data_IF_652275236532
#
_entry.id   IF_652275236532
#
_cell.length_a   1.000
_cell.length_b   1.000
_cell.length_c   1.000
_cell.angle_alpha   90.00
_cell.angle_beta   90.00
_cell.angle_gamma   90.00
#
_symmetry.space_group_name_H-M   'P 1'
#
loop_
_entity.id
_entity.type
_entity.pdbx_description
1 polymer ?
#
# COMPACT_ATOMS: atom_id res chain seq x y z
N UNK A 1 -10.60 54.88 -11.43
CA UNK A 1 -9.28 54.94 -10.94
C UNK A 1 -8.89 53.11 -10.83
N UNK A 2 -7.62 52.80 -11.44
CA UNK A 2 -6.97 51.45 -12.02
C UNK A 2 -6.20 51.25 -10.37
N UNK A 3 -5.75 50.89 -9.75
CA UNK A 3 -5.08 50.46 -8.73
C UNK A 3 -4.53 49.21 -9.01
N UNK A 4 -4.00 48.22 -9.90
CA UNK A 4 -2.36 47.53 -10.48
C UNK A 4 -1.85 47.34 -8.52
N UNK A 5 -1.75 46.25 -8.07
CA UNK A 5 -0.12 45.95 -7.23
C UNK A 5 -0.21 44.44 -6.95
N UNK A 6 1.15 43.77 -7.44
CA UNK A 6 1.04 41.91 -7.61
C UNK A 6 1.81 41.86 -6.60
N UNK A 7 2.13 40.64 -6.56
CA UNK A 7 3.38 40.07 -6.36
C UNK A 7 3.74 39.80 -4.94
N UNK A 8 3.91 38.49 -4.32
CA UNK A 8 4.45 38.09 -3.54
C UNK A 8 4.63 36.50 -2.93
N UNK A 9 5.45 35.86 -3.87
CA UNK A 9 5.74 34.48 -3.81
C UNK A 9 6.54 34.10 -2.69
N UNK A 10 5.93 33.62 -1.66
CA UNK A 10 6.82 32.72 0.05
C UNK A 10 7.22 31.50 -0.94
N UNK A 11 8.10 31.39 -1.03
CA UNK A 11 8.42 30.01 -1.69
C UNK A 11 8.98 28.97 -0.19
N UNK A 12 8.59 29.70 0.90
CA UNK A 12 9.51 29.28 2.21
C UNK A 12 8.30 28.13 2.88
N UNK A 13 7.41 27.96 3.05
CA UNK A 13 6.67 27.19 3.29
C UNK A 13 6.45 25.84 2.99
N UNK A 14 6.06 25.61 1.47
CA UNK A 14 5.77 24.97 0.63
C UNK A 14 7.27 23.41 0.89
N UNK A 15 8.28 24.17 0.96
CA UNK A 15 9.66 23.32 1.54
C UNK A 15 8.87 22.35 2.79
N UNK A 16 8.48 23.02 4.22
CA UNK A 16 8.68 22.31 5.25
C UNK A 16 7.15 21.69 5.44
N UNK A 17 5.86 21.54 5.15
CA UNK A 17 5.24 20.86 4.85
C UNK A 17 5.57 19.84 4.07
N UNK A 18 6.08 20.19 2.44
CA UNK A 18 6.24 19.12 2.16
C UNK A 18 7.67 17.69 2.42
N UNK A 19 8.39 18.76 3.16
CA UNK A 19 8.91 18.00 3.74
C UNK A 19 8.49 16.98 5.01
N UNK A 20 7.50 17.17 5.89
CA UNK A 20 6.75 16.91 6.75
C UNK A 20 5.98 15.36 6.50
N UNK A 21 5.29 15.39 5.07
CA UNK A 21 4.53 14.22 4.11
C UNK A 21 5.75 13.53 3.74
N UNK A 22 6.52 14.09 3.13
CA UNK A 22 8.10 12.90 2.73
C UNK A 22 8.62 12.11 3.71
N UNK A 23 8.96 13.28 5.11
CA UNK A 23 9.77 12.77 6.55
C UNK A 23 8.13 11.42 6.80
N UNK A 24 7.12 11.48 6.99
CA UNK A 24 5.79 10.49 6.97
C UNK A 24 6.48 9.56 6.44
N UNK A 25 6.81 9.36 5.06
CA UNK A 25 6.65 8.30 4.23
C UNK A 25 7.52 7.51 4.41
N UNK A 26 9.00 7.81 4.53
CA UNK A 26 9.92 7.62 5.04
C UNK A 26 10.18 6.62 6.07
N UNK A 27 9.20 7.24 7.20
CA UNK A 27 8.79 6.89 8.77
C UNK A 27 8.46 5.64 8.74
N UNK A 28 7.36 5.52 8.15
CA UNK A 28 6.27 4.26 7.36
C UNK A 28 7.28 3.07 6.94
N UNK A 29 7.72 3.59 5.39
CA UNK A 29 9.43 2.64 5.21
C UNK A 29 9.94 1.54 6.15
N UNK A 30 10.70 2.58 6.67
CA UNK A 30 11.57 1.91 7.70
C UNK A 30 10.96 1.33 8.68
N UNK A 31 9.91 1.18 9.37
CA UNK A 31 8.78 0.42 10.38
C UNK A 31 8.64 -0.86 9.65
N UNK A 32 8.82 -0.89 8.26
CA UNK A 32 8.25 -2.49 7.63
C UNK A 32 9.06 -3.41 7.07
N UNK A 33 10.79 -3.02 7.30
CA UNK A 33 11.39 -4.08 6.86
C UNK A 33 11.93 -5.34 7.75
N UNK A 34 11.49 -6.08 8.18
CA UNK A 34 11.93 -7.32 8.39
C UNK A 34 13.39 -7.59 8.76
N UNK A 35 14.03 -6.98 9.17
CA UNK A 35 15.78 -7.53 9.57
C UNK A 35 15.98 -9.05 9.17
N UNK A 36 16.62 -9.61 8.48
CA UNK A 36 17.30 -10.87 8.09
C UNK A 36 18.32 -10.73 9.02
N UNK A 37 17.73 -11.77 9.96
CA UNK A 37 19.42 -12.27 11.18
C UNK A 37 20.42 -13.35 10.47
N UNK A 38 21.57 -13.19 9.88
CA UNK A 38 22.45 -14.55 9.85
C UNK A 38 22.66 -15.02 10.84
N UNK A 39 22.41 -16.72 10.37
CA UNK A 39 22.55 -17.58 11.66
C UNK A 39 24.32 -18.18 11.49
N UNK A 40 25.28 -17.71 12.02
CA UNK A 40 26.56 -18.23 12.57
C UNK A 40 26.62 -19.75 12.65
N UNK A 41 27.13 -20.88 12.02
CA UNK A 41 27.39 -21.73 13.08
C UNK A 41 28.35 -22.02 13.53
N UNK A 42 28.00 -22.87 14.86
CA UNK A 42 29.15 -23.61 15.63
C UNK A 42 29.43 -25.07 15.49
N UNK A 43 30.61 -25.32 15.42
CA UNK A 43 30.67 -27.18 15.37
C UNK A 43 31.21 -27.26 16.45
N UNK A 44 30.52 -28.40 17.21
CA UNK A 44 31.17 -28.92 18.20
C UNK A 44 30.88 -30.27 18.65
N UNK A 45 31.95 -31.75 18.26
CA UNK A 45 32.42 -32.57 17.72
C UNK A 45 32.38 -34.00 18.53
N UNK A 46 32.44 -35.35 18.42
CA UNK A 46 32.86 -36.37 18.77
C UNK A 46 31.70 -37.25 19.91
N UNK A 47 31.79 -38.58 20.47
CA UNK A 47 32.15 -39.65 19.17
C UNK A 47 31.08 -40.42 19.48
N UNK A 48 31.49 -41.61 18.42
CA UNK A 48 31.33 -43.00 18.31
C UNK A 48 30.52 -43.95 19.58
N UNK A 49 29.59 -45.03 19.02
CA UNK A 49 30.19 -46.65 19.09
C UNK A 49 28.87 -47.56 18.98
N UNK A 50 29.24 -48.29 17.71
CA UNK A 50 29.06 -49.81 17.68
C UNK A 50 27.26 -50.74 17.60
N UNK A 51 27.63 -51.84 16.46
CA UNK A 51 27.18 -52.63 16.34
C UNK A 51 25.54 -53.29 16.25
N UNK A 52 24.90 -54.12 15.02
CA UNK A 52 24.45 -55.07 14.82
C UNK A 52 23.45 -55.44 14.11
N UNK A 53 23.54 -56.07 12.85
CA UNK A 53 22.77 -57.17 12.39
C UNK A 53 21.31 -57.19 12.06
N UNK A 54 21.28 -57.69 10.26
CA UNK A 54 19.75 -57.72 9.95
C UNK A 54 19.96 -58.28 8.48
N UNK A 55 20.03 -59.45 8.07
CA UNK A 55 20.40 -60.13 7.30
C UNK A 55 18.59 -59.86 5.96
N UNK A 56 19.38 -59.79 4.32
CA UNK A 56 18.66 -60.73 3.54
C UNK A 56 17.43 -60.52 2.91
N UNK A 57 17.63 -60.14 1.41
CA UNK A 57 16.69 -60.85 0.79
C UNK A 57 17.31 -60.26 -1.05
N UNK A 58 17.73 -61.15 -1.69
CA UNK A 58 17.89 -60.78 -3.00
C UNK A 58 16.55 -60.66 -4.21
N UNK A 59 16.86 -60.17 -4.89
CA UNK A 59 16.97 -60.09 -6.40
C UNK A 59 16.89 -59.39 -7.62
N UNK A 60 17.91 -59.57 -8.62
CA UNK A 60 17.39 -59.67 -10.33
C UNK A 60 17.50 -58.37 -11.13
N UNK A 61 18.63 -58.10 -11.81
CA UNK A 61 19.15 -57.56 -12.96
C UNK A 61 18.13 -57.11 -13.71
N UNK A 62 18.54 -55.41 -14.22
CA UNK A 62 18.81 -55.23 -15.71
C UNK A 62 19.97 -53.77 -16.02
N UNK A 63 20.71 -54.55 -16.24
CA UNK A 63 22.43 -54.20 -17.66
C UNK A 63 21.74 -52.62 -18.50
N UNK A 64 22.54 -51.53 -18.14
CA UNK A 64 23.45 -51.26 -19.26
C UNK A 64 24.18 -50.30 -19.43
N UNK A 65 25.41 -50.49 -19.21
CA UNK A 65 26.85 -49.41 -19.51
C UNK A 65 26.58 -48.30 -20.07
N UNK A 66 27.47 -47.52 -20.27
CA UNK A 66 28.70 -46.88 -20.86
C UNK A 66 29.43 -45.30 -20.53
N UNK A 67 30.53 -45.64 -19.69
CA UNK A 67 31.58 -45.38 -19.95
C UNK A 67 31.85 -43.73 -21.12
N UNK A 68 32.18 -42.76 -20.46
CA UNK A 68 33.48 -42.00 -20.47
C UNK A 68 34.06 -41.64 -22.28
N UNK A 69 34.54 -40.33 -22.04
CA UNK A 69 35.75 -39.62 -22.60
C UNK A 69 35.72 -38.25 -22.39
N UNK A 70 37.09 -37.45 -22.29
CA UNK A 70 37.43 -36.84 -21.83
C UNK A 70 38.13 -35.86 -23.27
N UNK A 71 37.81 -34.52 -23.79
CA UNK A 71 39.00 -33.98 -24.57
C UNK A 71 38.81 -31.87 -24.01
N UNK A 72 40.00 -31.50 -23.78
CA UNK A 72 39.93 -29.95 -23.80
C UNK A 72 39.88 -29.57 -25.11
N UNK A 73 39.40 -28.49 -25.07
CA UNK A 73 40.07 -27.18 -26.54
C UNK A 73 39.94 -25.98 -25.71
N UNK A 74 40.62 -24.95 -26.01
CA UNK A 74 41.21 -23.96 -25.93
C UNK A 74 40.83 -22.89 -27.24
N UNK A 75 39.58 -21.56 -26.88
CA UNK A 75 40.01 -20.71 -28.05
C UNK A 75 39.26 -19.83 -27.84
N UNK A 76 40.39 -18.70 -28.31
CA UNK A 76 39.84 -17.17 -28.08
C UNK A 76 38.58 -16.52 -28.20
N UNK A 77 38.09 -15.63 -27.85
CA UNK A 77 37.14 -14.68 -29.27
C UNK A 77 36.85 -13.57 -28.19
N UNK A 78 37.43 -12.28 -29.06
CA UNK A 78 37.71 -10.90 -29.37
C UNK A 78 36.06 -10.55 -29.33
N UNK A 79 35.90 -9.02 -29.01
CA UNK A 79 35.35 -8.06 -29.62
C UNK A 79 33.55 -8.25 -28.85
N UNK A 80 33.72 -6.78 -28.40
CA UNK A 80 32.82 -5.58 -28.37
C UNK A 80 32.60 -4.37 -26.90
N UNK A 81 33.48 -3.44 -27.05
CA UNK A 81 33.17 -2.14 -26.41
C UNK A 81 31.98 -1.61 -26.81
N UNK A 82 30.31 -1.97 -25.91
CA UNK A 82 29.61 -0.92 -25.97
C UNK A 82 29.64 0.15 -25.12
N UNK A 83 30.08 0.95 -25.85
CA UNK A 83 29.53 2.37 -24.64
C UNK A 83 28.10 2.67 -24.59
N UNK A 84 27.54 2.65 -23.04
CA UNK A 84 26.44 2.61 -23.27
C UNK A 84 25.96 4.09 -22.49
N UNK A 85 25.87 4.91 -23.39
CA UNK A 85 25.53 6.20 -23.27
C UNK A 85 24.58 6.85 -21.60
N UNK A 86 25.24 6.90 -20.73
CA UNK A 86 24.44 7.09 -19.84
C UNK A 86 23.49 8.27 -19.99
N UNK A 87 22.03 7.73 -19.70
CA UNK A 87 20.88 8.11 -20.50
C UNK A 87 20.82 9.38 -19.18
N UNK A 88 20.65 9.98 -19.01
CA UNK A 88 19.82 11.77 -17.77
C UNK A 88 19.22 10.81 -17.67
N UNK A 89 19.05 10.79 -16.54
CA UNK A 89 17.92 11.10 -15.51
C UNK A 89 17.19 12.20 -15.45
N UNK A 90 16.32 12.61 -16.45
CA UNK A 90 15.72 13.59 -16.44
C UNK A 90 14.76 13.43 -14.94
N UNK A 91 15.00 13.89 -13.68
CA UNK A 91 14.55 13.98 -13.03
C UNK A 91 12.80 15.07 -13.28
N UNK A 92 11.86 14.22 -13.68
CA UNK A 92 10.54 15.17 -13.70
C UNK A 92 10.57 15.34 -12.51
N UNK A 93 10.22 17.07 -12.15
CA UNK A 93 9.82 18.03 -11.52
C UNK A 93 8.15 17.09 -11.16
N UNK A 94 8.50 16.97 -9.57
CA UNK A 94 7.60 16.46 -8.91
C UNK A 94 5.92 16.97 -8.90
N UNK A 95 5.46 15.66 -9.53
CA UNK A 95 3.78 15.52 -9.70
C UNK A 95 3.84 15.69 -8.04
N UNK A 96 3.46 16.74 -7.60
CA UNK A 96 2.97 17.54 -6.53
C UNK A 96 1.51 16.67 -5.90
N UNK A 97 2.01 15.26 -5.40
CA UNK A 97 0.99 14.04 -5.07
C UNK A 97 -0.02 14.73 -4.25
N UNK A 98 -1.58 14.75 -4.61
CA UNK A 98 -2.59 15.18 -3.79
C UNK A 98 -2.59 14.54 -2.86
N UNK A 99 -2.73 15.12 -1.44
CA UNK A 99 -3.54 14.18 -0.03
C UNK A 99 -4.34 13.44 -0.38
N UNK A 100 -4.85 13.19 -1.23
CA UNK A 100 -6.18 11.98 -1.21
C UNK A 100 -5.42 10.67 -2.83
N UNK A 101 -4.46 11.35 -3.19
CA UNK A 101 -3.55 9.83 -4.18
C UNK A 101 -2.64 9.79 -2.75
N UNK A 102 -2.21 10.58 -2.03
CA UNK A 102 -0.89 10.12 -0.96
C UNK A 102 -1.46 8.79 -0.04
N UNK A 103 -3.18 9.59 0.45
CA UNK A 103 -3.61 8.64 1.00
C UNK A 103 -3.97 7.03 1.11
N UNK A 104 -4.61 7.25 -0.66
CA UNK A 104 -4.85 6.07 -1.11
C UNK A 104 -4.13 5.03 -1.65
N UNK A 105 -2.70 5.84 -1.67
CA UNK A 105 -1.57 4.65 -1.72
C UNK A 105 -0.78 4.72 -0.39
N UNK A 106 -1.05 4.94 0.75
CA UNK A 106 -0.55 3.72 1.70
C UNK A 106 -0.75 2.93 1.85
N UNK A 107 0.41 1.69 2.15
CA UNK A 107 0.09 0.61 2.47
C UNK A 107 -0.86 0.29 3.37
N UNK A 108 -2.06 -0.50 3.22
CA UNK A 108 -3.43 -1.30 3.77
C UNK A 108 -4.23 0.15 3.40
N UNK A 109 -4.27 0.76 2.40
CA UNK A 109 -5.62 1.52 1.80
C UNK A 109 -5.76 1.38 0.89
N UNK A 110 -5.84 -0.17 0.07
CA UNK A 110 -5.95 -0.44 -1.29
C UNK A 110 -7.14 -0.36 -1.47
N UNK A 111 -8.10 -0.47 -0.33
CA UNK A 111 -9.42 -0.50 -0.79
C UNK A 111 -10.31 1.18 -1.28
N UNK A 112 -9.70 1.97 -0.85
CA UNK A 112 -10.46 3.28 -1.12
C UNK A 112 -9.67 3.18 -2.31
N UNK A 113 -11.25 4.23 -3.15
CA UNK A 113 -10.82 4.96 -4.35
C UNK A 113 -10.49 5.84 -4.18
N UNK A 114 -9.90 6.68 -5.61
CA UNK A 114 -9.75 8.89 -5.05
C UNK A 114 -11.27 9.27 -5.06
N UNK A 115 -11.57 10.11 -3.98
CA UNK A 115 -12.54 11.05 -4.11
C UNK A 115 -12.77 11.99 -4.93
N UNK A 116 -13.39 12.47 -5.92
CA UNK A 116 -13.15 13.70 -6.69
C UNK A 116 -13.55 15.22 -6.26
N UNK A 117 -12.20 15.77 -5.96
CA UNK A 117 -12.47 17.17 -5.36
C UNK A 117 -13.70 18.20 -5.51
N UNK A 118 -14.58 17.58 -6.54
CA UNK A 118 -15.71 18.21 -7.11
C UNK A 118 -16.49 17.88 -6.27
N UNK A 119 -16.42 16.57 -5.66
CA UNK A 119 -17.67 15.76 -4.56
C UNK A 119 -17.16 16.53 -3.70
N UNK A 120 -16.00 16.75 -3.03
CA UNK A 120 -15.61 17.19 -1.98
C UNK A 120 -16.58 18.53 -1.63
N UNK A 121 -16.05 19.52 -2.72
CA UNK A 121 -16.50 21.14 -2.47
C UNK A 121 -17.78 21.05 -2.37
N UNK A 122 -18.44 20.80 -2.95
CA UNK A 122 -19.72 20.29 -2.69
C UNK A 122 -20.52 19.91 -1.59
N UNK A 123 -20.86 21.41 -0.29
CA UNK A 123 -21.14 20.97 1.01
C UNK A 123 -22.36 20.10 0.95
N UNK A 124 -23.43 20.10 0.29
CA UNK A 124 -24.61 19.27 0.17
C UNK A 124 -24.15 17.73 0.42
N UNK A 125 -23.15 17.71 0.00
CA UNK A 125 -22.67 16.18 0.41
C UNK A 125 -21.64 16.02 1.24
N UNK A 126 -21.34 16.56 2.28
CA UNK A 126 -20.69 16.90 3.66
C UNK A 126 -21.70 16.84 4.45
N UNK A 127 -23.20 17.22 4.09
CA UNK A 127 -24.08 17.60 5.23
C UNK A 127 -23.99 16.26 6.51
N UNK A 128 -23.95 17.11 7.67
CA UNK A 128 -24.11 16.67 9.05
C UNK A 128 -22.46 15.87 9.63
N UNK A 129 -21.68 15.64 8.66
CA UNK A 129 -19.96 15.67 9.14
C UNK A 129 -19.72 16.13 9.77
N UNK A 130 -19.59 17.48 9.98
CA UNK A 130 -19.22 18.99 10.89
C UNK A 130 -19.63 18.62 12.08
N UNK A 131 -20.50 18.00 12.69
CA UNK A 131 -20.45 17.54 14.13
C UNK A 131 -20.20 16.31 14.74
N UNK A 132 -19.45 15.58 13.77
CA UNK A 132 -18.85 13.88 13.84
C UNK A 132 -17.55 14.11 14.33
N UNK A 133 -16.77 15.15 13.30
CA UNK A 133 -15.23 15.45 13.25
C UNK A 133 -14.89 16.10 13.72
N UNK A 134 -13.44 15.91 14.83
CA UNK A 134 -12.88 17.31 15.20
C UNK A 134 -12.02 17.75 13.86
N UNK A 135 -12.45 19.29 14.59
CA UNK A 135 -11.47 20.04 13.58
C UNK A 135 -11.63 19.61 12.28
N UNK A 136 -12.63 20.11 11.44
CA UNK A 136 -13.60 20.25 10.37
C UNK A 136 -13.07 20.56 9.31
N UNK A 137 -12.51 21.49 9.92
CA UNK A 137 -12.46 22.87 8.70
C UNK A 137 -11.28 22.77 8.19
N UNK A 138 -10.30 22.03 9.39
CA UNK A 138 -8.91 22.43 9.14
C UNK A 138 -8.24 21.04 8.58
N UNK A 139 -9.52 19.83 8.49
CA UNK A 139 -9.62 18.53 8.19
C UNK A 139 -9.28 18.40 6.81
N UNK A 140 -10.79 19.16 6.43
CA UNK A 140 -11.10 19.73 5.11
C UNK A 140 -10.15 20.18 3.90
N UNK A 141 -9.52 21.03 5.13
CA UNK A 141 -8.62 22.13 3.98
C UNK A 141 -7.42 21.32 3.62
N UNK A 142 -7.23 20.30 4.85
CA UNK A 142 -6.01 19.30 4.89
C UNK A 142 -5.75 18.07 3.22
N UNK A 143 -7.37 17.48 3.19
CA UNK A 143 -7.99 16.64 2.23
C UNK A 143 -8.37 17.32 1.07
N UNK A 144 -8.30 18.66 0.96
CA UNK A 144 -8.31 19.66 -0.19
C UNK A 144 -7.03 20.08 -0.64
N UNK A 145 -6.26 19.89 0.22
CA UNK A 145 -4.35 20.86 -0.55
C UNK A 145 -4.75 22.31 -0.43
N UNK A 146 -5.47 22.78 1.12
CA UNK A 146 -5.81 23.94 0.77
C UNK A 146 -4.82 24.48 1.65
N UNK A 147 -4.14 25.50 1.18
CA UNK A 147 -2.82 26.39 2.20
C UNK A 147 -3.97 26.88 3.44
N UNK A 148 -3.37 26.30 4.69
CA UNK A 148 -4.24 26.97 5.99
C UNK A 148 -4.36 28.44 5.71
N UNK A 149 -5.01 29.30 5.47
CA UNK A 149 -5.64 30.74 5.88
C UNK A 149 -5.41 31.31 7.18
N UNK A 150 -5.26 30.26 8.09
CA UNK A 150 -5.29 30.89 9.96
C UNK A 150 -4.12 30.88 10.44
N UNK A 151 -3.10 30.93 9.87
CA UNK A 151 -1.70 32.06 10.32
C UNK A 151 -1.39 31.09 12.21
N UNK A 152 -1.88 30.21 12.45
CA UNK A 152 -2.24 29.63 13.22
C UNK A 152 -0.76 28.64 13.10
N UNK A 153 -0.44 28.81 14.25
CA UNK A 153 0.89 27.53 14.15
C UNK A 153 0.70 26.86 15.41
N UNK A 154 0.14 25.59 14.94
CA UNK A 154 -0.30 24.15 15.55
C UNK A 154 0.90 23.46 16.27
N UNK A 155 0.73 23.33 17.96
CA UNK A 155 1.97 22.16 18.14
C UNK A 155 1.77 20.90 17.69
N UNK A 156 2.57 19.86 17.21
CA UNK A 156 2.94 18.68 16.73
C UNK A 156 1.77 17.73 17.37
N UNK A 157 1.53 17.95 18.43
CA UNK A 157 0.13 17.22 19.26
C UNK A 157 -1.03 17.53 18.53
N UNK A 158 -1.24 18.57 17.88
CA UNK A 158 -2.71 19.24 17.20
C UNK A 158 -2.32 19.29 16.10
N UNK A 159 -1.26 18.92 15.21
CA UNK A 159 -0.94 18.54 13.86
C UNK A 159 -1.44 16.78 13.80
N UNK A 160 -1.32 16.20 14.64
CA UNK A 160 -1.18 14.84 14.88
C UNK A 160 -2.83 14.39 15.11
N UNK A 161 -3.58 15.60 15.35
CA UNK A 161 -5.28 15.16 15.36
C UNK A 161 -5.75 15.74 14.68
N UNK A 162 -5.15 16.78 13.77
CA UNK A 162 -6.14 17.13 12.43
C UNK A 162 -5.74 16.54 11.35
N UNK A 163 -4.56 15.37 11.24
CA UNK A 163 -4.39 14.33 10.25
C UNK A 163 -5.16 13.56 10.78
N UNK A 164 -5.22 12.76 11.54
CA UNK A 164 -6.19 11.64 11.95
C UNK A 164 -7.62 12.01 11.56
N UNK A 165 -8.23 13.33 12.37
CA UNK A 165 -9.22 13.73 12.16
C UNK A 165 -9.25 13.94 10.05
N UNK A 166 -8.84 13.98 9.64
CA UNK A 166 -8.54 14.06 8.07
C UNK A 166 -8.73 12.92 7.78
N UNK A 167 -8.03 11.74 7.98
CA UNK A 167 -8.29 10.56 7.84
C UNK A 167 -9.83 10.06 7.89
N UNK A 168 -10.39 9.94 9.51
CA UNK A 168 -11.66 9.61 9.53
C UNK A 168 -12.87 10.31 8.76
N UNK A 169 -12.74 11.60 8.54
CA UNK A 169 -13.43 12.77 7.51
C UNK A 169 -13.29 11.99 6.54
N UNK A 170 -11.80 11.97 5.45
CA UNK A 170 -12.24 11.51 4.65
C UNK A 170 -13.00 10.23 3.99
N UNK A 171 -12.78 8.71 5.34
CA UNK A 171 -13.34 7.76 5.00
C UNK A 171 -15.02 7.49 4.95
N UNK A 172 -15.47 8.68 5.72
CA UNK A 172 -17.07 9.30 5.88
C UNK A 172 -17.33 10.00 4.58
N UNK A 173 -16.81 11.06 3.88
CA UNK A 173 -17.05 11.02 2.59
C UNK A 173 -17.02 9.84 1.62
N UNK A 174 -15.76 9.10 1.69
CA UNK A 174 -15.61 7.89 1.03
C UNK A 174 -16.88 6.92 1.12
N UNK A 175 -16.93 6.63 2.03
CA UNK A 175 -18.74 5.20 1.96
C UNK A 175 -19.79 6.39 1.65
N UNK A 176 -19.69 7.86 1.68
CA UNK A 176 -20.96 8.03 0.62
C UNK A 176 -20.54 8.49 -0.78
N UNK A 177 -19.51 8.84 -1.14
CA UNK A 177 -18.73 8.51 -2.28
C UNK A 177 -19.29 7.67 -3.24
N UNK A 178 -19.14 5.94 -2.80
CA UNK A 178 -18.99 4.92 -3.58
C UNK A 178 -20.46 4.90 -3.61
N UNK A 179 -21.52 5.29 -3.23
CA UNK A 179 -23.23 5.29 -3.69
C UNK A 179 -23.02 5.90 -4.78
N UNK A 180 -22.42 6.98 -5.22
CA UNK A 180 -22.95 7.89 -6.16
C UNK A 180 -22.58 7.09 -7.53
N UNK A 181 -22.96 7.00 -9.28
CA UNK A 181 -22.50 6.60 -9.99
C UNK A 181 -21.05 6.59 -10.55
N UNK A 182 -20.47 7.89 -10.22
CA UNK A 182 -18.66 8.05 -10.38
C UNK A 182 -18.33 7.03 -9.40
N UNK A 183 -18.79 7.27 -7.73
CA UNK A 183 -17.96 6.28 -7.10
C UNK A 183 -17.96 4.74 -7.08
N UNK A 184 -19.22 4.66 -7.63
CA UNK A 184 -19.41 2.54 -7.57
C UNK A 184 -18.39 2.62 -9.13
N UNK A 185 -18.65 3.65 -10.48
CA UNK A 185 -17.50 3.02 -11.12
C UNK A 185 -15.88 3.10 -11.10
N UNK A 186 -15.56 3.76 -10.06
CA UNK A 186 -14.06 4.05 -9.32
C UNK A 186 -14.29 2.67 -8.74
N UNK A 187 -14.73 2.03 -7.93
CA UNK A 187 -14.54 0.95 -7.55
C UNK A 187 -14.96 -0.32 -8.09
N UNK A 188 -16.01 -0.50 -9.26
CA UNK A 188 -15.94 -1.28 -10.33
C UNK A 188 -14.51 -1.79 -11.57
N UNK A 189 -13.95 -0.50 -11.22
CA UNK A 189 -12.55 -0.74 -12.14
C UNK A 189 -11.84 -1.35 -10.71
N UNK A 190 -11.31 -1.25 -9.70
CA UNK A 190 -10.53 -1.72 -8.54
C UNK A 190 -10.96 -3.34 -8.34
N UNK A 191 -12.47 -3.43 -8.68
CA UNK A 191 -13.15 -4.95 -8.56
C UNK A 191 -12.22 -5.76 -9.44
N UNK A 192 -12.74 -5.36 -10.93
CA UNK A 192 -12.33 -5.62 -12.32
C UNK A 192 -10.35 -6.35 -11.75
N UNK A 193 -9.86 -5.29 -11.31
CA UNK A 193 -8.80 -5.29 -10.99
C UNK A 193 -7.83 -6.39 -10.08
N UNK A 194 -8.68 -6.58 -9.41
CA UNK A 194 -8.57 -7.76 -7.95
C UNK A 194 -8.29 -7.02 -6.83
N UNK A 195 -8.14 -5.94 -6.63
CA UNK A 195 -7.47 -4.89 -5.87
C UNK A 195 -7.81 -4.76 -4.26
N UNK A 196 -9.53 -5.36 -4.25
CA UNK A 196 -10.38 -5.98 -3.30
C UNK A 196 -9.62 -7.45 -2.60
N UNK A 197 -9.16 -8.10 -3.90
CA UNK A 197 -8.27 -9.45 -3.18
C UNK A 197 -9.67 -10.28 -3.57
N UNK A 198 -9.36 -12.19 -3.91
CA UNK A 198 -9.97 -12.77 -3.98
C UNK A 198 -10.50 -13.67 -2.93
N UNK A 199 -12.15 -14.29 -3.50
CA UNK A 199 -12.94 -14.82 -2.12
C UNK A 199 -11.99 -16.51 -1.88
N UNK A 200 -11.80 -16.92 -0.01
CA UNK A 200 -10.84 -17.69 0.29
C UNK A 200 -11.23 -18.74 -0.38
N UNK A 201 -12.29 -19.62 -0.53
CA UNK A 201 -13.11 -20.74 -0.90
C UNK A 201 -12.64 -21.20 -2.19
N UNK A 202 -12.14 -22.67 -2.30
CA UNK A 202 -11.56 -23.50 -3.32
C UNK A 202 -12.86 -23.12 -4.77
N UNK A 203 -13.80 -23.64 -4.18
CA UNK A 203 -15.27 -23.55 -5.38
C UNK A 203 -15.82 -22.25 -5.81
N UNK A 204 -14.95 -21.33 -5.24
CA UNK A 204 -14.85 -19.71 -5.72
C UNK A 204 -13.87 -19.60 -6.78
N UNK A 205 -13.01 -20.19 -6.92
CA UNK A 205 -11.93 -20.07 -8.53
C UNK A 205 -11.52 -19.22 -8.38
N UNK A 206 -11.62 -18.28 -7.11
CA UNK A 206 -10.58 -16.99 -6.25
C UNK A 206 -11.40 -15.94 -7.18
N UNK A 207 -12.83 -15.95 -7.20
CA UNK A 207 -13.53 -14.63 -7.67
C UNK A 207 -13.23 -13.90 -6.88
N UNK A 208 -13.15 -11.90 -7.64
CA UNK A 208 -12.89 -11.28 -7.36
C UNK A 208 -14.35 -10.81 -6.06
N UNK A 209 -13.92 -10.23 -4.85
CA UNK A 209 -14.32 -9.69 -3.89
C UNK A 209 -14.65 -7.95 -3.51
N UNK A 210 -15.93 -7.77 -2.95
CA UNK A 210 -15.78 -6.77 -2.90
C UNK A 210 -15.65 -5.90 -1.61
N UNK A 211 -15.30 -5.13 -0.60
CA UNK A 211 -15.17 -4.60 0.68
C UNK A 211 -15.89 -4.05 1.16
N UNK A 212 -16.26 -4.94 2.51
CA UNK A 212 -17.66 -4.41 3.26
C UNK A 212 -17.40 -4.33 4.55
N UNK A 213 -18.02 -3.29 5.51
CA UNK A 213 -18.24 -2.90 6.65
C UNK A 213 -19.16 -3.88 7.32
N UNK A 214 -19.30 -4.23 8.66
CA UNK A 214 -20.43 -5.03 9.42
C UNK A 214 -21.11 -3.82 10.26
N UNK A 215 -20.83 -2.79 10.35
CA UNK A 215 -21.32 -1.77 11.02
C UNK A 215 -20.93 -0.05 10.43
N UNK A 216 -21.99 0.38 10.34
CA UNK A 216 -22.08 2.20 9.81
C UNK A 216 -21.19 3.12 10.98
N UNK A 217 -20.73 2.70 12.35
CA UNK A 217 -20.33 3.40 13.72
C UNK A 217 -18.54 3.18 13.30
N UNK A 218 -17.78 4.24 13.08
CA UNK A 218 -16.46 3.90 12.78
C UNK A 218 -15.58 3.18 14.16
N UNK A 219 -14.90 2.80 13.39
CA UNK A 219 -14.28 2.04 14.39
C UNK A 219 -14.54 0.52 15.32
N UNK A 220 -15.91 0.58 14.94
CA UNK A 220 -16.77 -0.50 15.78
C UNK A 220 -16.43 -1.67 15.03
N UNK A 221 -15.85 -1.75 14.17
CA UNK A 221 -15.17 -3.37 13.39
C UNK A 221 -13.76 -2.81 12.25
N UNK A 222 -13.16 -3.86 11.35
CA UNK A 222 -12.13 -3.71 10.78
C UNK A 222 -13.00 -4.40 9.39
N UNK A 223 -12.91 -3.77 7.92
CA UNK A 223 -12.69 -4.09 7.15
C UNK A 223 -13.06 -5.44 6.50
N UNK A 224 -14.20 -5.62 5.85
CA UNK A 224 -14.39 -7.48 5.53
C UNK A 224 -14.50 -7.52 4.26
N UNK A 225 -14.39 -8.50 3.47
CA UNK A 225 -14.21 -9.09 1.67
C UNK A 225 -15.85 -9.70 1.49
N UNK A 226 -16.54 -9.32 1.06
CA UNK A 226 -17.67 -10.01 0.46
C UNK A 226 -17.38 -10.59 -1.28
N UNK A 227 -17.94 -12.17 -0.74
CA UNK A 227 -17.61 -12.81 -2.08
C UNK A 227 -19.39 -13.30 -2.88
N UNK A 228 -19.37 -12.33 -3.78
CA UNK A 228 -20.32 -12.93 -4.71
C UNK A 228 -20.93 -13.62 -4.98
N UNK A 229 -19.91 -14.96 -5.50
CA UNK A 229 -19.92 -16.32 -5.64
C UNK A 229 -20.99 -17.00 -4.62
N UNK A 230 -19.95 -17.00 -3.44
CA UNK A 230 -20.93 -17.87 -2.08
C UNK A 230 -21.42 -17.14 -1.16
N UNK A 231 -22.03 -15.62 -1.86
CA UNK A 231 -22.81 -14.92 -0.68
C UNK A 231 -22.16 -15.01 0.99
N UNK A 232 -21.22 -14.88 1.14
CA UNK A 232 -20.42 -14.98 2.25
C UNK A 232 -19.18 -13.65 2.37
N UNK A 233 -18.96 -13.59 3.97
CA UNK A 233 -18.19 -12.60 3.73
C UNK A 233 -16.78 -12.92 5.08
N UNK A 234 -15.54 -12.62 4.55
CA UNK A 234 -14.63 -13.24 4.69
C UNK A 234 -13.15 -11.64 5.81
N UNK A 235 -12.40 -11.65 6.00
CA UNK A 235 -10.88 -11.26 6.50
C UNK A 235 -10.56 -10.69 5.49
N UNK A 236 -9.90 -10.09 4.47
CA UNK A 236 -8.62 -9.44 3.71
C UNK A 236 -7.28 -10.87 4.21
N UNK A 237 -6.90 -10.94 3.35
CA UNK A 237 -5.44 -12.18 3.37
C UNK A 237 -4.62 -11.56 4.52
N UNK A 238 -4.17 -9.81 3.48
CA UNK A 238 -3.22 -8.85 3.88
C UNK A 238 -3.63 -9.05 5.53
N UNK A 239 -2.72 -8.77 6.26
CA UNK A 239 -2.49 -8.30 7.81
C UNK A 239 -2.72 -6.52 7.81
N UNK A 240 -2.29 -6.00 6.72
CA UNK A 240 -2.16 -4.51 6.81
C UNK A 240 -3.60 -3.92 6.57
N UNK A 241 -4.48 -4.77 5.19
CA UNK A 241 -5.80 -4.33 5.06
C UNK A 241 -6.89 -4.87 6.52
N UNK A 242 -6.64 -5.14 7.22
CA UNK A 242 -7.31 -5.67 8.51
C UNK A 242 -7.57 -4.59 9.42
N UNK A 243 -6.54 -3.49 9.06
CA UNK A 243 -5.96 -2.67 10.19
C UNK A 243 -7.17 -1.20 9.80
N UNK A 244 -7.95 -1.39 8.56
CA UNK A 244 -8.45 -0.60 7.86
C UNK A 244 -9.78 -0.93 9.24
N UNK A 245 -9.99 0.30 9.90
CA UNK A 245 -10.85 0.41 10.60
C UNK A 245 -12.39 0.60 9.95
N UNK A 246 -13.51 -0.05 9.64
CA UNK A 246 -14.64 0.51 9.39
C UNK A 246 -14.75 2.09 9.61
N UNK A 247 -14.83 2.97 8.78
CA UNK A 247 -15.30 3.72 9.25
C UNK A 247 -16.40 4.30 8.07
#
# INVERSE_FOLDING_TARGET
>A
MYRDRGGGASKGGDMLDRKRINDALDKHLEKSSPSTSRNKGSAVAVPSTSNAVGKHIDHRDNRSSSTLTTTKNKCSDEESETDSEESDVSGSDGDDTSWISWFCNLRGNEFFCEVDDEYIQDDFNLCGLSSQVPYYDYALDLILDVESSHGDMFTEEQNELVESAAEMLYGLIHVRYILTTKGMAAMLEKYKNYDFGRCPRVYCCGQPCLPVGQSDIPRSSTVKIYCPKCEDIYYPRSKYQGSILTL
#
